data_IF_580336143900
#
_entry.id   IF_580336143900
#
_cell.length_a   1.000
_cell.length_b   1.000
_cell.length_c   1.000
_cell.angle_alpha   90.00
_cell.angle_beta   90.00
_cell.angle_gamma   90.00
#
_symmetry.space_group_name_H-M   'P 1'
#
loop_
_entity.id
_entity.type
_entity.pdbx_description
1 polymer ?
#
# COMPACT_ATOMS: atom_id res chain seq x y z
N UNK A 1 -69.03 25.68 12.23
CA UNK A 1 -67.26 25.06 11.66
C UNK A 1 -67.93 24.36 10.34
N UNK A 2 -67.26 24.55 9.63
CA UNK A 2 -67.41 24.14 7.82
C UNK A 2 -67.71 22.66 7.48
N UNK A 3 -68.35 22.30 6.52
CA UNK A 3 -68.64 20.82 5.95
C UNK A 3 -67.21 19.71 6.26
N UNK A 4 -65.96 20.70 5.63
CA UNK A 4 -64.48 20.00 5.43
C UNK A 4 -63.91 19.15 6.91
N UNK A 5 -64.21 19.36 8.31
CA UNK A 5 -63.64 19.03 9.41
C UNK A 5 -64.64 17.99 9.74
N UNK A 6 -65.53 17.39 9.16
CA UNK A 6 -66.37 16.04 9.46
C UNK A 6 -65.88 15.16 8.87
N UNK A 7 -64.88 14.96 7.50
CA UNK A 7 -64.46 14.27 6.77
C UNK A 7 -62.99 13.52 7.52
N UNK A 8 -62.28 14.36 8.26
CA UNK A 8 -61.08 13.94 8.91
C UNK A 8 -61.00 12.82 10.19
N UNK A 9 -62.53 12.72 10.35
CA UNK A 9 -62.60 11.18 11.56
C UNK A 9 -63.22 9.91 11.38
N UNK A 10 -63.27 9.23 10.04
CA UNK A 10 -64.16 8.53 9.69
C UNK A 10 -63.04 7.12 8.68
N UNK A 11 -62.54 7.05 9.08
CA UNK A 11 -61.33 5.42 8.77
C UNK A 11 -60.80 5.14 10.42
N UNK A 12 -61.40 3.36 9.77
CA UNK A 12 -60.62 2.72 11.41
C UNK A 12 -59.04 2.20 11.32
N UNK A 13 -58.55 2.42 10.04
CA UNK A 13 -57.03 2.38 10.22
C UNK A 13 -56.13 2.88 10.35
N UNK A 14 -56.00 3.45 11.57
CA UNK A 14 -55.32 4.31 12.10
C UNK A 14 -54.78 4.26 13.70
N UNK A 15 -55.44 2.76 14.50
CA UNK A 15 -54.52 2.76 15.33
C UNK A 15 -53.44 1.75 14.95
N UNK A 16 -52.64 1.51 13.83
CA UNK A 16 -52.07 0.35 13.62
C UNK A 16 -50.90 1.24 12.78
N UNK A 17 -50.95 2.50 12.63
CA UNK A 17 -50.17 3.55 12.19
C UNK A 17 -49.81 4.25 13.11
N UNK A 18 -50.41 4.40 13.76
CA UNK A 18 -49.80 5.40 15.54
C UNK A 18 -48.82 4.91 16.35
N UNK A 19 -49.14 3.17 16.65
CA UNK A 19 -48.28 1.74 17.21
C UNK A 19 -47.30 1.92 16.40
N UNK A 20 -47.25 1.42 15.56
CA UNK A 20 -45.60 1.55 14.30
C UNK A 20 -45.07 2.75 15.05
N UNK A 21 -45.10 3.93 15.09
CA UNK A 21 -44.09 5.27 14.87
C UNK A 21 -43.96 5.64 16.86
N UNK A 22 -44.78 4.72 17.62
CA UNK A 22 -44.23 5.26 19.52
C UNK A 22 -43.13 3.47 19.66
N UNK A 23 -43.41 2.47 18.38
CA UNK A 23 -42.13 1.27 18.89
C UNK A 23 -40.59 1.87 18.16
N UNK A 24 -41.04 3.18 17.63
CA UNK A 24 -39.62 3.44 17.10
C UNK A 24 -38.86 4.35 17.57
N UNK A 25 -39.36 4.78 18.43
CA UNK A 25 -38.73 5.72 19.88
C UNK A 25 -38.16 5.37 21.00
N UNK A 26 -38.77 3.90 21.22
CA UNK A 26 -38.96 3.43 22.66
C UNK A 26 -37.61 2.38 22.32
N UNK A 27 -36.97 2.14 21.25
CA UNK A 27 -35.72 1.22 21.55
C UNK A 27 -34.12 2.22 21.25
N UNK A 28 -34.54 3.41 21.54
CA UNK A 28 -33.39 4.56 20.81
C UNK A 28 -33.28 5.09 22.82
N UNK A 29 -33.83 4.82 23.52
CA UNK A 29 -34.06 5.31 24.85
C UNK A 29 -33.40 3.97 26.05
N UNK A 30 -33.13 3.05 25.14
CA UNK A 30 -31.94 1.85 26.21
C UNK A 30 -30.61 1.60 26.40
N UNK A 31 -30.48 2.84 24.94
CA UNK A 31 -28.42 2.51 24.67
C UNK A 31 -27.89 3.92 25.25
N UNK A 32 -29.28 4.83 25.82
CA UNK A 32 -28.18 6.33 25.77
C UNK A 32 -28.03 6.54 27.72
N UNK A 33 -29.17 5.73 28.53
CA UNK A 33 -28.52 5.53 29.93
C UNK A 33 -27.04 5.05 30.61
N UNK A 34 -26.54 4.30 29.49
CA UNK A 34 -25.24 3.12 30.08
C UNK A 34 -24.16 4.11 29.35
N UNK A 35 -24.26 5.05 28.81
CA UNK A 35 -23.10 5.64 28.65
C UNK A 35 -22.86 6.72 29.24
N UNK A 36 -23.16 7.53 30.66
CA UNK A 36 -23.50 8.94 31.09
C UNK A 36 -23.08 8.80 32.70
N UNK A 37 -23.32 7.54 33.05
CA UNK A 37 -23.39 7.36 34.81
C UNK A 37 -21.75 6.74 35.23
N UNK A 38 -20.50 6.80 34.51
CA UNK A 38 -19.49 6.66 34.83
C UNK A 38 -18.51 7.96 34.84
N UNK A 39 -18.96 8.91 34.76
CA UNK A 39 -18.41 10.16 35.23
C UNK A 39 -18.69 10.81 36.21
N UNK A 40 -18.36 9.98 37.24
CA UNK A 40 -18.28 10.42 39.29
C UNK A 40 -17.69 9.17 39.63
N UNK A 41 -16.77 9.75 40.32
CA UNK A 41 -15.76 9.06 41.41
C UNK A 41 -15.23 7.95 41.36
N UNK A 42 -14.03 7.43 41.04
CA UNK A 42 -12.62 6.42 41.59
C UNK A 42 -11.59 6.99 41.21
N UNK A 43 -10.91 7.43 42.19
CA UNK A 43 -9.41 7.86 41.92
C UNK A 43 -8.53 6.36 41.79
N UNK A 44 -8.31 6.04 40.86
CA UNK A 44 -7.73 4.81 40.89
C UNK A 44 -6.75 5.02 39.44
N UNK A 45 -5.65 4.53 39.46
CA UNK A 45 -4.62 4.38 38.48
C UNK A 45 -4.91 3.43 37.39
N UNK A 46 -5.54 3.45 36.28
CA UNK A 46 -5.79 2.53 35.21
C UNK A 46 -5.62 3.64 34.06
N UNK A 47 -4.13 2.75 33.15
CA UNK A 47 -3.70 3.34 32.26
C UNK A 47 -5.11 2.70 30.79
N UNK A 48 -5.39 3.97 30.22
CA UNK A 48 -5.93 3.93 29.26
C UNK A 48 -4.87 3.76 27.77
N UNK A 49 -5.07 2.09 27.53
CA UNK A 49 -4.21 1.45 26.83
C UNK A 49 -5.23 1.81 25.50
N UNK A 50 -4.67 3.21 24.76
CA UNK A 50 -5.40 2.98 23.21
C UNK A 50 -5.29 1.45 22.85
N UNK A 51 -5.51 0.89 22.02
CA UNK A 51 -5.33 -0.09 21.13
C UNK A 51 -4.23 -0.24 19.96
N UNK A 52 -3.16 -0.59 20.54
CA UNK A 52 -1.80 -0.06 19.37
C UNK A 52 -2.32 -0.34 18.09
N UNK A 53 -1.96 0.52 17.56
CA UNK A 53 -2.15 0.67 15.57
C UNK A 53 -1.29 -0.55 14.77
N UNK A 54 -2.26 -1.53 13.99
CA UNK A 54 -1.74 -3.01 13.88
C UNK A 54 0.13 -2.40 13.28
N UNK A 55 0.73 -2.96 14.19
CA UNK A 55 2.34 -3.37 14.44
C UNK A 55 2.63 -3.77 12.69
N UNK A 56 2.63 -2.71 11.68
CA UNK A 56 3.25 -2.68 10.59
C UNK A 56 4.18 -3.46 10.60
N UNK A 57 4.01 -4.92 10.89
CA UNK A 57 5.38 -5.76 10.71
C UNK A 57 6.04 -5.04 9.21
N UNK A 58 6.70 -5.13 9.52
CA UNK A 58 7.49 -5.28 7.95
C UNK A 58 7.22 -6.60 6.94
N UNK A 59 7.11 -6.31 5.91
CA UNK A 59 6.10 -7.69 4.76
C UNK A 59 7.76 -7.93 4.36
N UNK A 60 8.35 -8.39 5.23
CA UNK A 60 9.44 -9.05 4.88
C UNK A 60 8.98 -10.47 4.17
N UNK A 61 8.63 -9.90 2.64
CA UNK A 61 7.72 -11.07 1.92
C UNK A 61 8.68 -12.00 1.57
N UNK A 62 8.06 -13.39 2.25
CA UNK A 62 8.52 -14.42 2.67
C UNK A 62 8.18 -15.49 1.88
N UNK A 63 8.12 -16.28 0.37
CA UNK A 63 8.34 -17.84 0.31
C UNK A 63 9.41 -17.23 -0.77
N UNK A 64 10.13 -18.81 -1.57
CA UNK A 64 10.73 -18.38 -2.28
C UNK A 64 9.83 -18.86 -3.91
N UNK A 65 9.82 -17.76 -4.19
CA UNK A 65 8.80 -17.94 -5.69
C UNK A 65 9.47 -19.01 -7.02
N UNK A 66 10.02 -19.53 -6.39
CA UNK A 66 10.77 -20.36 -8.02
C UNK A 66 11.58 -21.83 -7.34
N UNK A 67 11.42 -23.49 -7.88
CA UNK A 67 11.71 -24.31 -7.74
C UNK A 67 13.14 -24.22 -8.63
N UNK A 68 14.00 -25.37 -7.90
CA UNK A 68 14.92 -26.34 -8.38
C UNK A 68 15.75 -25.98 -9.17
N UNK A 69 16.78 -24.89 -9.82
CA UNK A 69 17.42 -24.84 -10.67
C UNK A 69 18.68 -25.20 -10.23
N UNK A 70 19.59 -26.30 -10.42
CA UNK A 70 20.86 -26.87 -10.01
C UNK A 70 21.59 -25.67 -9.80
N UNK A 71 22.19 -25.76 -8.30
CA UNK A 71 23.28 -24.62 -8.08
C UNK A 71 24.46 -24.31 -9.35
N UNK A 72 24.63 -25.51 -9.56
CA UNK A 72 25.34 -25.54 -10.86
C UNK A 72 25.53 -24.52 -11.96
N UNK A 73 24.31 -24.86 -12.05
CA UNK A 73 23.72 -23.88 -13.68
C UNK A 73 23.51 -22.58 -13.12
N UNK A 74 23.23 -21.75 -12.19
CA UNK A 74 23.29 -20.90 -11.55
C UNK A 74 24.71 -20.03 -11.64
N UNK A 75 25.67 -20.56 -11.08
CA UNK A 75 27.01 -20.51 -11.28
C UNK A 75 27.53 -20.13 -12.46
N UNK A 76 27.29 -21.29 -13.80
CA UNK A 76 27.55 -21.08 -15.01
C UNK A 76 27.66 -19.15 -15.37
N UNK A 77 25.86 -19.19 -14.96
CA UNK A 77 24.75 -17.87 -15.45
C UNK A 77 25.75 -16.96 -14.70
N UNK A 78 26.71 -16.82 -13.62
CA UNK A 78 27.15 -15.78 -12.73
C UNK A 78 25.90 -15.22 -12.32
N UNK A 79 25.41 -16.26 -11.68
CA UNK A 79 24.23 -16.05 -10.77
C UNK A 79 24.31 -17.14 -9.27
N UNK A 80 23.70 -16.60 -8.22
CA UNK A 80 23.78 -17.89 -6.90
C UNK A 80 22.32 -18.17 -6.90
N UNK A 81 22.09 -19.03 -6.19
CA UNK A 81 20.61 -19.43 -5.47
C UNK A 81 19.47 -18.29 -4.89
N UNK A 82 20.87 -17.62 -4.18
CA UNK A 82 19.85 -16.39 -3.92
C UNK A 82 19.28 -15.50 -4.26
N UNK A 83 20.21 -15.12 -5.89
CA UNK A 83 19.96 -14.21 -6.79
C UNK A 83 18.76 -14.92 -7.59
N UNK A 84 18.26 -16.06 -7.75
CA UNK A 84 17.54 -16.75 -8.75
C UNK A 84 16.07 -16.66 -7.58
N UNK A 85 16.09 -16.27 -6.01
CA UNK A 85 15.53 -16.18 -5.48
C UNK A 85 14.90 -14.72 -5.22
N UNK A 86 15.53 -13.50 -5.18
CA UNK A 86 15.37 -12.37 -5.44
C UNK A 86 14.75 -11.38 -6.46
N UNK A 87 15.41 -12.12 -7.63
CA UNK A 87 15.33 -11.39 -8.87
C UNK A 87 13.66 -11.54 -9.00
N UNK A 88 13.06 -12.94 -9.18
CA UNK A 88 11.81 -13.02 -9.64
C UNK A 88 10.76 -11.79 -8.32
N UNK A 89 11.53 -11.62 -7.45
CA UNK A 89 10.77 -11.04 -5.95
C UNK A 89 10.82 -9.52 -6.26
N UNK A 90 11.88 -8.77 -6.98
CA UNK A 90 12.07 -7.77 -7.49
C UNK A 90 10.94 -7.47 -8.35
N UNK A 91 11.06 -8.27 -9.80
CA UNK A 91 9.86 -7.88 -10.68
C UNK A 91 8.72 -8.29 -10.69
N UNK A 92 8.39 -9.03 -9.14
CA UNK A 92 6.76 -8.64 -8.93
C UNK A 92 6.30 -7.85 -7.87
N UNK A 93 7.52 -6.95 -7.29
CA UNK A 93 7.24 -5.95 -6.30
C UNK A 93 6.95 -4.78 -7.64
N UNK A 94 7.61 -4.97 -8.11
CA UNK A 94 7.54 -3.86 -9.48
C UNK A 94 6.41 -3.80 -10.30
N UNK A 95 5.48 -5.08 -10.20
CA UNK A 95 4.43 -5.41 -10.46
C UNK A 95 3.16 -4.86 -9.66
N UNK A 96 3.83 -4.76 -8.48
CA UNK A 96 2.41 -4.66 -7.84
C UNK A 96 2.28 -2.80 -7.72
N UNK A 97 4.05 -2.66 -7.94
CA UNK A 97 3.88 -0.70 -7.39
C UNK A 97 3.07 -0.18 -8.78
N UNK A 98 3.41 -0.62 -10.05
CA UNK A 98 2.67 -0.52 -11.04
C UNK A 98 1.15 -0.65 -10.90
N UNK A 99 0.56 -1.38 -10.85
CA UNK A 99 -0.73 -1.74 -10.70
C UNK A 99 -1.37 -1.09 -9.77
N UNK A 100 -0.48 -0.90 -8.60
CA UNK A 100 -1.67 0.13 -7.42
C UNK A 100 -1.30 1.68 -8.33
N UNK A 101 -0.35 2.03 -8.83
CA UNK A 101 -0.35 3.26 -9.39
C UNK A 101 -1.13 3.52 -10.38
N UNK A 102 -1.51 2.37 -11.29
CA UNK A 102 -2.80 2.90 -12.27
C UNK A 102 -3.66 3.08 -11.44
N UNK A 103 -4.21 1.73 -10.70
CA UNK A 103 -5.29 2.02 -10.21
C UNK A 103 -5.99 3.04 -9.26
N UNK A 104 -4.77 3.78 -8.61
CA UNK A 104 -5.02 4.84 -7.63
C UNK A 104 -5.07 6.30 -8.61
N UNK A 105 -3.87 6.17 -9.79
CA UNK A 105 -4.24 7.03 -10.90
C UNK A 105 -5.60 7.38 -11.48
N UNK A 106 -6.35 6.10 -12.11
CA UNK A 106 -7.81 5.56 -12.34
C UNK A 106 -8.56 6.71 -11.40
N UNK A 107 -8.81 6.61 -9.69
CA UNK A 107 -9.29 6.54 -9.26
C UNK A 107 -9.22 8.01 -9.00
N UNK A 108 -8.29 8.96 -8.40
CA UNK A 108 -8.02 10.13 -8.10
C UNK A 108 -7.22 11.06 -9.13
N UNK A 109 -7.31 11.06 -10.15
CA UNK A 109 -6.54 11.54 -11.67
C UNK A 109 -5.45 12.15 -11.25
N UNK A 110 -4.47 11.90 -10.52
CA UNK A 110 -3.16 12.60 -10.63
C UNK A 110 -2.10 11.86 -11.07
N UNK A 111 -1.58 12.91 -11.91
CA UNK A 111 -0.17 12.63 -12.53
C UNK A 111 0.74 12.21 -11.93
N UNK A 112 1.39 12.34 -10.99
CA UNK A 112 1.85 11.84 -9.69
C UNK A 112 1.83 10.54 -10.06
N UNK A 113 0.66 9.50 -9.99
CA UNK A 113 0.34 8.16 -9.67
C UNK A 113 0.72 7.45 -11.59
N UNK A 114 0.69 8.30 -12.32
CA UNK A 114 0.83 7.51 -13.99
C UNK A 114 1.97 7.80 -14.42
N UNK A 115 2.72 8.62 -13.43
CA UNK A 115 4.47 8.99 -13.74
C UNK A 115 5.12 7.78 -12.80
N UNK A 116 4.49 7.35 -11.91
CA UNK A 116 5.04 6.87 -10.95
C UNK A 116 4.42 5.26 -11.18
N UNK A 117 3.54 4.96 -12.27
CA UNK A 117 3.11 3.84 -12.84
C UNK A 117 4.11 3.32 -13.95
N UNK A 118 4.33 4.37 -14.96
CA UNK A 118 5.11 4.32 -16.10
C UNK A 118 6.49 4.10 -15.34
N UNK A 119 6.79 4.53 -14.41
CA UNK A 119 8.77 4.36 -14.02
C UNK A 119 8.62 2.71 -13.32
N UNK A 120 7.66 2.27 -12.59
CA UNK A 120 7.40 0.98 -12.39
C UNK A 120 6.95 -0.33 -13.32
N UNK A 121 6.83 0.35 -14.98
CA UNK A 121 6.73 -0.30 -16.05
C UNK A 121 8.51 -0.54 -16.14
N UNK A 122 8.97 0.25 -16.45
CA UNK A 122 10.37 0.30 -16.83
C UNK A 122 11.28 -0.11 -15.82
N UNK A 123 11.07 -0.82 -14.69
CA UNK A 123 11.61 -1.56 -13.83
C UNK A 123 10.83 -2.42 -14.13
N UNK A 124 10.13 -3.01 -14.48
CA UNK A 124 9.99 -4.67 -15.12
C UNK A 124 10.39 -4.97 -15.98
N UNK A 125 10.49 -4.20 -17.05
CA UNK A 125 11.01 -4.62 -18.39
C UNK A 125 12.68 -4.77 -17.82
N UNK A 126 13.03 -4.16 -16.92
CA UNK A 126 14.72 -4.13 -17.07
C UNK A 126 15.19 -5.32 -16.51
N UNK A 127 14.07 -6.10 -15.33
CA UNK A 127 14.00 -6.96 -14.32
C UNK A 127 13.79 -8.27 -15.44
N UNK A 128 12.65 -8.04 -16.29
CA UNK A 128 12.01 -9.25 -17.30
C UNK A 128 13.57 -9.59 -17.89
N UNK A 129 14.46 -8.63 -18.57
CA UNK A 129 15.48 -8.65 -19.20
C UNK A 129 16.39 -9.38 -18.37
N UNK A 130 17.06 -9.40 -17.29
CA UNK A 130 17.94 -9.75 -16.31
C UNK A 130 17.60 -10.65 -16.38
N UNK A 131 16.10 -11.56 -15.98
CA UNK A 131 15.91 -12.59 -16.01
C UNK A 131 15.91 -13.02 -16.83
N UNK A 132 16.02 -13.41 -18.05
CA UNK A 132 15.76 -13.89 -19.06
C UNK A 132 17.51 -14.12 -19.87
N UNK A 133 18.55 -13.00 -19.53
CA UNK A 133 20.26 -13.32 -19.42
C UNK A 133 20.42 -14.46 -18.40
N UNK A 134 19.52 -14.56 -17.22
CA UNK A 134 20.06 -15.53 -16.24
C UNK A 134 19.43 -16.94 -16.47
N UNK A 135 18.63 -17.00 -17.41
CA UNK A 135 18.05 -18.27 -17.97
C UNK A 135 16.78 -18.70 -16.63
N UNK A 136 16.02 -17.52 -16.30
CA UNK A 136 14.76 -17.40 -15.17
C UNK A 136 13.72 -17.72 -16.14
N UNK A 137 12.59 -17.92 -15.11
CA UNK A 137 11.66 -17.88 -15.90
C UNK A 137 10.72 -16.51 -15.47
N UNK A 138 10.49 -16.04 -16.14
CA UNK A 138 9.32 -14.93 -15.78
C UNK A 138 8.53 -15.13 -14.36
N UNK A 139 8.99 -14.34 -13.48
CA UNK A 139 7.61 -14.66 -12.19
C UNK A 139 6.52 -14.05 -12.78
N UNK A 140 6.01 -12.92 -13.51
CA UNK A 140 4.38 -12.26 -13.58
C UNK A 140 4.37 -13.22 -14.78
N UNK A 141 3.71 -14.47 -14.58
CA UNK A 141 2.83 -15.58 -15.97
C UNK A 141 2.12 -14.33 -16.14
N UNK A 142 1.24 -14.03 -15.53
CA UNK A 142 -0.06 -13.06 -15.74
C UNK A 142 -0.18 -11.72 -16.06
N UNK A 143 0.20 -10.98 -16.43
CA UNK A 143 0.46 -9.53 -16.40
C UNK A 143 -1.45 -8.57 -16.24
N UNK A 144 -2.21 -9.32 -16.22
CA UNK A 144 -3.41 -8.56 -15.85
C UNK A 144 -3.40 -7.69 -14.48
N UNK A 145 -4.12 -6.78 -14.23
CA UNK A 145 -4.00 -5.38 -13.49
C UNK A 145 -4.56 -6.30 -12.38
N UNK A 146 -3.56 -6.58 -11.33
CA UNK A 146 -4.21 -6.97 -9.52
C UNK A 146 -3.78 -8.65 -9.48
N UNK A 147 -3.53 -9.31 -10.91
CA UNK A 147 -3.46 -10.28 -10.61
C UNK A 147 -1.90 -10.66 -10.61
N UNK A 148 -1.46 -11.81 -9.06
CA UNK A 148 -0.46 -12.36 -9.03
C UNK A 148 -0.78 -13.72 -8.18
N UNK A 149 0.11 -14.29 -8.99
CA UNK A 149 0.55 -15.92 -8.55
C UNK A 149 0.53 -16.30 -6.64
N UNK A 150 1.31 -15.18 -6.52
CA UNK A 150 1.83 -15.31 -5.26
C UNK A 150 0.93 -14.53 -4.44
N UNK A 151 0.25 -15.88 -2.99
CA UNK A 151 -0.86 -15.05 -2.02
C UNK A 151 -0.63 -13.89 -1.34
N UNK A 152 0.48 -13.68 -1.01
CA UNK A 152 1.67 -12.50 -0.06
C UNK A 152 1.13 -11.36 -1.10
N UNK A 153 2.04 -11.47 -2.24
CA UNK A 153 1.89 -10.00 -2.94
C UNK A 153 0.87 -10.09 -3.38
N UNK A 154 -0.54 -10.69 -3.65
CA UNK A 154 -2.05 -10.51 -3.89
C UNK A 154 -2.54 -9.69 -2.81
N UNK A 155 -2.19 -10.53 -1.65
CA UNK A 155 -2.68 -9.65 -0.58
C UNK A 155 -2.21 -8.32 -0.14
N UNK A 156 -0.73 -7.76 -0.42
CA UNK A 156 -0.06 -6.81 -0.20
C UNK A 156 -0.86 -6.01 -0.72
N UNK A 157 -0.97 -6.34 -2.38
CA UNK A 157 -1.74 -5.20 -3.51
C UNK A 157 -2.92 -5.18 -2.72
N UNK A 158 -4.27 -5.95 -2.53
CA UNK A 158 -5.75 -5.95 -2.43
C UNK A 158 -5.58 -4.82 -0.70
N UNK A 159 -4.75 -4.86 0.14
CA UNK A 159 -4.88 -4.10 1.11
C UNK A 159 -4.08 -2.70 1.17
N UNK A 160 -2.58 -2.65 0.18
CA UNK A 160 -2.43 -0.99 0.09
C UNK A 160 -3.52 0.08 -1.07
N UNK A 161 -4.29 -1.39 -2.18
CA UNK A 161 -5.54 -0.61 -2.54
C UNK A 161 -6.73 -0.75 -1.79
N UNK A 162 -7.11 -0.83 -0.98
CA UNK A 162 -8.43 -0.73 -0.29
C UNK A 162 -7.83 0.40 0.34
N UNK A 163 -6.77 0.70 1.22
CA UNK A 163 -6.53 2.00 2.03
C UNK A 163 -6.19 3.01 1.00
N UNK A 164 -5.47 3.17 0.20
CA UNK A 164 -5.40 3.87 -0.69
C UNK A 164 -6.57 4.46 -1.52
N UNK A 165 -7.68 4.05 -1.87
CA UNK A 165 -9.17 4.36 -2.14
C UNK A 165 -9.54 4.98 -1.61
N UNK A 166 -9.44 5.37 -0.21
CA UNK A 166 -10.22 6.42 1.32
C UNK A 166 -10.32 7.88 0.75
N UNK A 167 -8.66 7.83 0.39
CA UNK A 167 -8.72 9.65 0.31
C UNK A 167 -7.51 9.91 -0.42
N UNK A 168 -7.16 10.88 -1.24
CA UNK A 168 -5.97 11.36 -1.76
C UNK A 168 -5.26 11.28 -0.39
N UNK A 169 -5.13 11.36 0.48
CA UNK A 169 -4.24 11.30 1.78
C UNK A 169 -3.70 9.96 1.84
N UNK A 170 -4.88 9.13 2.19
CA UNK A 170 -4.40 7.58 2.14
C UNK A 170 -3.62 7.29 0.92
N UNK A 171 -4.04 7.66 -0.09
CA UNK A 171 -3.38 6.98 -1.49
C UNK A 171 -1.61 7.57 -1.64
N UNK A 172 -1.52 9.04 -0.82
CA UNK A 172 -0.31 8.90 -1.16
C UNK A 172 0.30 8.55 0.23
N UNK A 173 0.14 8.45 1.31
CA UNK A 173 0.29 7.20 2.43
C UNK A 173 0.88 5.99 1.70
N UNK A 174 -0.03 5.09 1.67
CA UNK A 174 0.09 3.62 0.84
C UNK A 174 1.33 3.41 -0.08
N UNK A 175 1.08 4.43 -1.42
CA UNK A 175 2.41 5.08 -1.83
C UNK A 175 3.82 4.64 -1.36
N UNK A 176 3.76 5.93 -0.49
CA UNK A 176 4.63 5.84 0.45
C UNK A 176 5.39 4.79 1.31
N UNK A 177 4.42 4.39 1.93
CA UNK A 177 4.87 2.84 2.53
C UNK A 177 5.24 1.99 1.30
N UNK A 178 5.17 1.75 0.49
CA UNK A 178 5.36 0.47 -0.69
C UNK A 178 6.95 0.92 -1.37
N UNK A 179 6.46 2.18 -1.37
CA UNK A 179 8.38 2.54 -1.92
C UNK A 179 9.43 2.37 -0.48
N UNK A 180 9.00 2.67 0.61
CA UNK A 180 9.69 2.13 1.62
C UNK A 180 10.14 0.80 1.64
N UNK A 181 9.23 0.01 1.85
CA UNK A 181 9.37 -1.58 1.07
C UNK A 181 9.92 -1.99 0.17
N UNK A 182 10.10 -1.31 -0.91
CA UNK A 182 10.77 -1.23 -2.09
C UNK A 182 12.18 -1.41 -2.17
N UNK A 183 12.66 -0.13 -1.21
CA UNK A 183 13.72 0.47 -0.95
C UNK A 183 14.65 -0.86 0.21
N UNK A 184 13.77 -1.27 1.41
CA UNK A 184 14.37 -2.27 1.53
C UNK A 184 14.72 -3.50 1.28
N UNK A 185 13.99 -3.90 0.47
CA UNK A 185 14.05 -5.54 -0.27
C UNK A 185 15.06 -4.68 -1.26
N UNK A 186 15.02 -3.81 -2.04
CA UNK A 186 16.51 -3.29 -2.45
C UNK A 186 17.80 -3.69 -1.88
N UNK A 187 17.66 -2.77 -1.07
CA UNK A 187 19.12 -3.00 0.24
C UNK A 187 19.33 -4.24 0.52
N UNK A 188 18.85 -5.19 0.68
CA UNK A 188 18.54 -6.67 1.17
C UNK A 188 18.93 -7.40 -0.11
N UNK A 189 18.88 -7.23 -1.15
CA UNK A 189 18.98 -7.62 -2.88
C UNK A 189 20.34 -7.45 -3.21
N UNK A 190 20.81 -5.85 -2.79
CA UNK A 190 21.83 -5.08 -2.96
C UNK A 190 23.22 -6.12 -2.12
N UNK A 191 23.04 -6.36 -1.05
CA UNK A 191 24.35 -7.03 0.30
C UNK A 191 23.95 -8.52 -0.12
N UNK A 192 23.30 -9.13 -0.80
CA UNK A 192 23.14 -10.57 -0.52
C UNK A 192 23.29 -11.05 -2.16
N UNK A 193 23.08 -10.06 -3.14
CA UNK A 193 23.72 -10.47 -4.61
C UNK A 193 25.18 -10.88 -5.13
N UNK A 194 25.58 -11.58 -5.50
CA UNK A 194 27.00 -11.80 -5.86
C UNK A 194 27.40 -11.54 -7.33
N UNK A 195 26.36 -11.02 -8.32
CA UNK A 195 26.28 -10.82 -9.40
C UNK A 195 26.78 -9.41 -9.32
N UNK A 196 27.77 -8.75 -9.95
CA UNK A 196 27.95 -7.63 -10.28
C UNK A 196 26.78 -7.16 -11.39
N UNK A 197 26.11 -7.27 -12.08
CA UNK A 197 25.44 -6.97 -12.65
C UNK A 197 24.03 -6.76 -12.01
N UNK A 198 23.49 -7.71 -11.56
CA UNK A 198 22.58 -7.58 -10.70
C UNK A 198 22.80 -6.32 -9.54
N UNK A 199 23.50 -6.41 -9.32
CA UNK A 199 24.41 -5.35 -8.22
C UNK A 199 24.01 -4.37 -8.58
N UNK A 200 24.74 -4.11 -10.02
CA UNK A 200 24.73 -2.66 -10.56
C UNK A 200 22.93 -2.06 -10.90
N UNK A 201 22.13 -3.33 -11.62
CA UNK A 201 20.63 -3.02 -11.19
C UNK A 201 20.27 -2.46 -10.55
N UNK A 202 20.01 -3.51 -9.29
CA UNK A 202 19.45 -3.10 -7.97
C UNK A 202 20.17 -1.64 -7.58
N UNK A 203 21.28 -1.15 -7.75
CA UNK A 203 21.55 0.05 -7.01
C UNK A 203 20.70 1.09 -7.92
N UNK A 204 20.76 1.41 -9.39
CA UNK A 204 19.69 1.89 -10.28
C UNK A 204 18.22 2.03 -9.96
N UNK A 205 17.63 1.06 -9.46
CA UNK A 205 16.49 0.86 -8.88
C UNK A 205 16.02 1.38 -7.68
N UNK A 206 16.91 1.36 -7.13
CA UNK A 206 16.90 1.54 -5.82
C UNK A 206 17.10 3.12 -5.44
N UNK A 207 17.63 3.83 -6.58
CA UNK A 207 18.06 5.60 -6.48
C UNK A 207 16.56 5.75 -7.49
N UNK A 208 15.84 5.56 -8.18
CA UNK A 208 14.58 5.74 -8.62
C UNK A 208 13.90 5.76 -7.77
N UNK A 209 13.63 4.29 -6.82
CA UNK A 209 12.48 4.31 -5.87
C UNK A 209 12.82 5.34 -4.89
N UNK A 210 13.88 5.49 -4.45
CA UNK A 210 13.88 6.84 -3.47
C UNK A 210 13.64 8.02 -4.20
N UNK A 211 13.83 8.37 -5.40
CA UNK A 211 13.25 9.59 -6.47
C UNK A 211 10.99 9.54 -6.00
N UNK A 212 10.87 8.23 -6.50
CA UNK A 212 9.65 7.63 -6.06
C UNK A 212 8.98 8.69 -4.76
N UNK A 213 9.62 8.00 -3.90
CA UNK A 213 9.54 8.35 -2.07
C UNK A 213 9.62 9.99 -2.19
N UNK A 214 10.40 10.42 -2.71
CA UNK A 214 10.61 11.83 -2.36
C UNK A 214 9.80 12.73 -3.03
N UNK A 215 9.32 12.19 -4.58
CA UNK A 215 8.07 12.71 -4.80
C UNK A 215 6.59 12.60 -4.16
N UNK A 216 6.37 11.60 -3.15
CA UNK A 216 5.41 11.05 -2.45
C UNK A 216 5.47 12.55 -1.33
N UNK A 217 6.67 12.39 -0.69
CA UNK A 217 6.62 13.52 0.65
C UNK A 217 6.38 14.37 0.06
N UNK A 218 6.96 15.34 -1.07
CA UNK A 218 6.58 16.69 -1.17
C UNK A 218 5.40 16.45 -2.16
N UNK A 219 4.25 15.67 -2.53
CA UNK A 219 3.44 15.72 -2.73
C UNK A 219 2.25 15.78 -1.65
N UNK A 220 2.83 15.03 -0.04
CA UNK A 220 1.90 15.17 1.05
C UNK A 220 2.37 16.35 1.29
N UNK A 221 3.68 17.01 1.77
CA UNK A 221 3.96 18.36 2.01
C UNK A 221 3.43 19.64 1.13
N UNK A 222 2.44 19.79 0.39
CA UNK A 222 1.88 20.44 -0.57
C UNK A 222 0.42 20.54 -0.14
N UNK A 223 0.19 19.49 0.25
CA UNK A 223 -1.42 19.43 0.66
C UNK A 223 -1.59 19.18 2.74
N UNK A 224 -0.70 19.76 3.30
CA UNK A 224 -0.34 20.30 4.48
C UNK A 224 -0.36 18.89 5.76
N UNK A 225 0.13 17.88 4.87
CA UNK A 225 0.18 16.37 5.97
C UNK A 225 1.52 15.96 5.34
N UNK A 226 2.91 16.22 6.05
CA UNK A 226 4.53 16.01 5.63
C UNK A 226 4.53 14.43 5.62
N UNK A 227 5.36 13.94 4.86
CA UNK A 227 5.42 12.51 4.88
C UNK A 227 6.43 11.71 6.32
N UNK A 228 5.82 11.05 6.70
CA UNK A 228 6.47 10.39 8.24
C UNK A 228 6.53 8.76 7.84
N UNK A 229 7.85 8.52 7.63
CA UNK A 229 8.75 7.90 6.96
C UNK A 229 8.19 6.53 8.26
N UNK A 230 7.62 5.24 7.98
CA UNK A 230 7.07 4.10 9.05
C UNK A 230 7.94 3.11 9.01
N UNK A 231 8.64 2.69 7.52
CA UNK A 231 9.46 1.77 7.92
C UNK A 231 11.31 2.05 7.50
N UNK A 232 11.41 3.24 7.00
CA UNK A 232 12.81 3.89 7.08
C UNK A 232 13.08 4.64 7.79
N UNK A 233 14.53 4.69 8.46
CA UNK A 233 14.48 5.69 9.59
C UNK A 233 14.52 6.88 8.70
N UNK A 234 14.34 8.32 9.65
CA UNK A 234 14.51 9.80 9.17
C UNK A 234 15.46 10.19 8.49
N UNK A 235 17.00 9.91 9.16
CA UNK A 235 17.95 10.29 8.45
C UNK A 235 18.24 9.96 7.16
N UNK A 236 17.44 8.89 6.86
CA UNK A 236 17.60 7.93 5.05
C UNK A 236 17.06 9.08 4.21
N UNK A 237 15.82 9.26 4.49
CA UNK A 237 15.22 10.48 4.00
C UNK A 237 15.62 12.04 4.02
N UNK A 238 16.50 12.49 4.75
CA UNK A 238 16.98 13.51 5.09
C UNK A 238 18.41 13.63 4.35
N UNK A 239 18.92 12.77 3.96
CA UNK A 239 20.20 12.93 3.04
C UNK A 239 19.80 12.75 1.68
N UNK A 240 18.63 12.36 1.18
CA UNK A 240 18.02 12.78 -0.08
C UNK A 240 17.67 14.16 -0.42
N UNK A 241 17.14 15.09 0.41
CA UNK A 241 17.03 16.27 0.46
C UNK A 241 18.10 17.06 0.51
N UNK A 242 18.73 16.63 1.21
CA UNK A 242 20.43 17.82 0.93
C UNK A 242 21.42 17.30 0.34
N UNK A 243 21.31 16.19 -0.36
CA UNK A 243 22.35 15.44 -0.97
C UNK A 243 22.37 15.97 -2.54
N UNK A 244 23.45 15.88 -3.00
CA UNK A 244 23.12 16.49 -4.71
C UNK A 244 22.47 15.43 -5.67
N UNK A 245 21.15 16.28 -6.10
CA UNK A 245 20.39 15.38 -6.98
C UNK A 245 21.73 14.55 -8.10
N UNK A 246 21.31 13.37 -8.29
CA UNK A 246 22.50 12.57 -9.30
C UNK A 246 22.06 12.50 -10.30
N UNK A 247 22.15 13.92 -10.56
CA UNK A 247 21.75 14.42 -12.08
C UNK A 247 22.12 13.45 -13.42
N UNK A 248 23.23 12.15 -13.07
CA UNK A 248 24.22 11.44 -14.22
C UNK A 248 23.23 10.68 -14.73
N UNK A 249 22.11 10.49 -14.58
CA UNK A 249 20.69 9.18 -14.80
C UNK A 249 20.13 9.48 -15.95
N UNK A 250 19.51 10.41 -16.58
CA UNK A 250 19.01 10.35 -18.05
C UNK A 250 20.35 10.28 -18.88
N UNK A 251 20.45 9.48 -19.46
CA UNK A 251 20.85 8.81 -20.67
C UNK A 251 19.83 9.22 -21.43
N UNK A 252 19.93 10.23 -22.95
CA UNK A 252 19.00 10.12 -24.29
C UNK A 252 18.94 9.13 -24.80
#
# INVERSE_FOLDING_TARGET
MHPLLRKLFASPNRLQLLVGLLMAVAVISIWVDHLYSDMADDHRTTSSSTPPAPQAQPVALLAPLQAKIPAARLTEKGVTVKDAQLLPRMRTGAKVARDLYLALHQRWRMALFSSLAKSHETHMIALTGAMARFGLRDSVADDRMGIFSDPDFAMMYGDLLRQGRQSIASALRVGGELEETLILELDTAIGETQSMTLHALYKKLRRSTYNHLMNIAHGMELRGDPFMPTKLPRSRLSMLTHGPIDTDFFPN
#
